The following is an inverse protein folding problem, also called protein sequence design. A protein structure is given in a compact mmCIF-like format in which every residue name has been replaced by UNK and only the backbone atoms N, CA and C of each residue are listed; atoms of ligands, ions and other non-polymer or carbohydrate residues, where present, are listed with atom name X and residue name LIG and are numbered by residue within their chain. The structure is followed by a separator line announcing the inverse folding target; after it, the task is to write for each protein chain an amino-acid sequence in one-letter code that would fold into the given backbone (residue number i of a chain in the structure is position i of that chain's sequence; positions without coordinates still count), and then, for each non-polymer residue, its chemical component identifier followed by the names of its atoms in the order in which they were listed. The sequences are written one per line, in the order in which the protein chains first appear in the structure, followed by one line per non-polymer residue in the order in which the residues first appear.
data_IF_699236252360
#
_entry.id   IF_699236252360
#
_cell.length_a   1.000
_cell.length_b   1.000
_cell.length_c   1.000
_cell.angle_alpha   90.00
_cell.angle_beta   90.00
_cell.angle_gamma   90.00
#
_symmetry.space_group_name_H-M   'P 1'
#
loop_
_entity.id
_entity.type
_entity.pdbx_description
1 polymer ?
#
# COMPACT_ATOMS: atom_id res chain seq x y z
N UNK A 1 9.29 -15.33 -0.19
CA UNK A 1 8.68 -14.50 -1.33
C UNK A 1 9.48 -13.94 -2.69
N UNK A 2 9.24 -13.94 -3.65
CA UNK A 2 9.95 -13.93 -4.74
C UNK A 2 10.13 -12.14 -4.94
N UNK A 3 11.21 -12.06 -5.95
CA UNK A 3 10.95 -10.37 -6.13
C UNK A 3 10.01 -10.23 -7.13
N UNK A 4 9.41 -11.03 -7.75
CA UNK A 4 8.34 -10.77 -8.78
C UNK A 4 6.97 -10.69 -7.72
N UNK A 5 7.07 -11.90 -7.28
CA UNK A 5 5.59 -11.49 -5.90
C UNK A 5 6.00 -10.76 -4.91
N UNK A 6 6.97 -9.77 -4.97
CA UNK A 6 7.28 -8.59 -3.97
C UNK A 6 6.08 -7.80 -4.62
N UNK A 7 6.66 -7.62 -6.03
CA UNK A 7 6.63 -6.70 -6.63
C UNK A 7 4.39 -6.18 -6.99
N UNK A 8 4.56 -7.61 -7.39
CA UNK A 8 2.84 -7.72 -7.48
C UNK A 8 2.05 -7.57 -6.47
N UNK A 9 2.73 -7.59 -4.89
CA UNK A 9 2.09 -7.66 -4.02
C UNK A 9 1.66 -6.53 -3.60
N UNK A 10 3.09 -5.60 -4.21
CA UNK A 10 3.08 -3.90 -3.31
C UNK A 10 2.32 -3.16 -4.13
N UNK A 11 2.13 -3.41 -5.54
CA UNK A 11 1.16 -2.62 -6.52
C UNK A 11 -0.06 -3.18 -6.22
N UNK A 12 -0.31 -4.13 -5.77
CA UNK A 12 -1.66 -4.32 -5.21
C UNK A 12 -2.04 -3.69 -3.56
N UNK A 13 -0.91 -3.70 -3.14
CA UNK A 13 -0.93 -2.51 -1.69
C UNK A 13 -1.53 -1.21 -1.83
N UNK A 14 -0.54 -0.56 -2.72
CA UNK A 14 -0.79 1.00 -3.21
C UNK A 14 -2.41 1.17 -4.23
N UNK A 15 -2.53 0.45 -4.96
CA UNK A 15 -3.66 0.32 -5.66
C UNK A 15 -4.97 -0.56 -4.68
N UNK A 16 -5.45 -0.61 -3.25
CA UNK A 16 -5.78 -1.02 -2.22
C UNK A 16 -6.17 0.41 -1.54
N UNK A 17 -4.69 1.03 -1.22
CA UNK A 17 -4.40 2.57 -0.46
C UNK A 17 -5.27 3.45 -1.69
N UNK A 18 -4.68 3.18 -2.46
CA UNK A 18 -5.72 4.89 -3.40
C UNK A 18 -7.28 4.39 -3.14
N UNK A 19 -7.71 3.30 -3.15
CA UNK A 19 -9.41 2.87 -3.50
C UNK A 19 -9.39 2.75 -1.58
N UNK A 20 -9.03 2.65 -0.33
CA UNK A 20 -9.18 3.01 0.81
C UNK A 20 -9.51 4.49 0.68
N UNK A 21 -8.75 5.16 0.02
CA UNK A 21 -8.74 6.58 0.68
C UNK A 21 -9.95 6.97 -0.25
N UNK A 22 -10.35 6.77 -1.53
CA UNK A 22 -11.80 6.99 -2.00
C UNK A 22 -13.11 7.00 -1.52
N UNK A 23 -13.06 5.22 -0.90
CA UNK A 23 -14.31 4.81 0.55
C UNK A 23 -14.32 5.40 1.41
N UNK A 24 -13.48 6.28 1.95
CA UNK A 24 -13.63 7.20 3.03
C UNK A 24 -13.73 8.20 2.77
N UNK A 25 -13.32 8.91 2.05
CA UNK A 25 -14.04 10.23 1.14
C UNK A 25 -15.99 9.99 1.05
N UNK A 26 -16.28 8.69 -0.01
CA UNK A 26 -17.37 8.42 -0.36
C UNK A 26 -18.17 8.38 1.11
N UNK A 27 -18.02 7.58 2.14
CA UNK A 27 -18.51 6.97 3.49
C UNK A 27 -18.59 8.69 4.02
N UNK A 28 -17.31 9.63 4.16
CA UNK A 28 -17.61 11.04 4.80
C UNK A 28 -18.89 11.58 4.02
N UNK A 29 -18.75 11.87 2.58
CA UNK A 29 -19.83 12.50 1.81
C UNK A 29 -21.47 11.94 2.38
N UNK A 30 -21.40 10.58 2.49
CA UNK A 30 -22.73 9.69 2.51
C UNK A 30 -23.27 10.43 4.34
N UNK A 31 -21.71 10.83 5.22
CA UNK A 31 -22.56 11.06 6.23
C UNK A 31 -22.64 12.46 6.63
N UNK A 32 -22.68 13.18 5.28
CA UNK A 32 -23.31 14.42 5.01
C UNK A 32 -24.90 14.42 4.91
N UNK A 33 -24.80 13.53 3.38
CA UNK A 33 -26.40 13.80 3.12
C UNK A 33 -27.57 12.95 3.58
N UNK A 34 -27.45 12.53 5.28
CA UNK A 34 -28.13 11.27 5.69
C UNK A 34 -28.77 10.56 4.32
N UNK A 35 -28.22 9.73 4.04
CA UNK A 35 -28.44 8.55 3.82
C UNK A 35 -29.18 7.30 4.39
N UNK A 36 -29.91 6.40 4.08
CA UNK A 36 -30.11 5.56 5.23
C UNK A 36 -29.33 4.46 5.46
N UNK A 37 -29.19 4.42 7.41
CA UNK A 37 -28.44 4.16 8.10
C UNK A 37 -27.59 2.75 7.39
N UNK A 38 -28.34 2.21 7.00
CA UNK A 38 -27.65 0.52 6.27
C UNK A 38 -27.02 0.75 5.28
N UNK A 39 -26.32 1.91 4.83
CA UNK A 39 -25.94 2.19 3.48
C UNK A 39 -24.02 2.54 4.35
N UNK A 40 -24.33 3.56 5.34
CA UNK A 40 -23.18 3.63 5.75
C UNK A 40 -22.98 2.99 6.40
N UNK A 41 -23.24 2.02 7.45
CA UNK A 41 -22.77 0.66 8.26
C UNK A 41 -22.23 -0.54 7.42
N UNK A 42 -22.74 -0.63 6.11
CA UNK A 42 -22.49 -1.63 4.84
C UNK A 42 -20.77 -0.84 4.48
N UNK A 43 -20.97 0.39 4.36
CA UNK A 43 -19.22 0.77 3.71
C UNK A 43 -18.47 1.06 4.88
N UNK A 44 -18.54 1.35 6.02
CA UNK A 44 -18.07 1.31 7.24
C UNK A 44 -16.98 -0.49 7.10
N UNK A 45 -17.89 -1.25 7.29
CA UNK A 45 -17.85 -2.43 7.09
C UNK A 45 -16.68 -2.68 6.19
N UNK A 46 -17.14 -2.79 4.65
CA UNK A 46 -16.12 -2.73 4.07
C UNK A 46 -14.62 -1.93 3.70
N UNK A 47 -15.08 -0.62 4.41
CA UNK A 47 -13.47 0.05 4.53
C UNK A 47 -12.48 -0.61 5.79
N UNK A 48 -13.13 -1.40 6.47
CA UNK A 48 -12.72 -2.09 7.93
C UNK A 48 -11.99 -3.33 7.09
N UNK A 49 -12.81 -3.97 6.34
CA UNK A 49 -12.25 -5.19 5.74
C UNK A 49 -11.03 -4.66 5.21
N UNK A 50 -10.80 -4.10 4.14
CA UNK A 50 -10.04 -3.29 3.29
C UNK A 50 -8.67 -3.34 4.03
N UNK A 51 -9.16 -2.39 5.03
CA UNK A 51 -7.97 -1.37 6.18
C UNK A 51 -7.24 -3.30 6.58
N UNK A 52 -8.01 -3.93 6.92
CA UNK A 52 -7.55 -5.42 7.71
C UNK A 52 -6.72 -6.14 6.76
N UNK A 53 -6.83 -6.42 5.40
CA UNK A 53 -6.16 -7.01 4.57
C UNK A 53 -5.33 -5.95 4.22
N UNK A 54 -4.99 -4.97 4.01
CA UNK A 54 -3.71 -3.78 3.99
C UNK A 54 -2.68 -4.10 4.78
N UNK A 55 -3.26 -4.00 6.03
CA UNK A 55 -1.91 -4.29 7.02
C UNK A 55 -1.49 -5.44 7.16
N UNK A 56 -2.30 -6.66 7.10
CA UNK A 56 -1.53 -7.79 6.41
C UNK A 56 -0.93 -7.79 5.65
N UNK A 57 -0.85 -6.98 4.25
CA UNK A 57 0.02 -7.15 3.12
C UNK A 57 0.99 -6.24 3.44
N UNK A 58 1.00 -5.26 4.15
CA UNK A 58 1.94 -4.81 5.10
C UNK A 58 2.84 -5.05 5.27
N UNK A 59 2.38 -6.06 6.57
CA UNK A 59 3.40 -6.99 7.31
C UNK A 59 3.95 -7.75 6.61
N UNK A 60 3.14 -8.34 5.68
CA UNK A 60 4.30 -9.18 4.71
C UNK A 60 5.02 -8.65 4.17
N UNK A 61 5.02 -7.48 3.42
CA UNK A 61 6.12 -6.57 2.64
C UNK A 61 6.90 -5.97 3.36
N UNK A 62 6.94 -5.62 4.59
CA UNK A 62 8.07 -4.84 5.39
C UNK A 62 8.99 -6.53 6.18
N UNK A 63 8.83 -7.42 5.88
CA UNK A 63 9.78 -8.66 6.27
C UNK A 63 10.55 -8.74 4.97
N UNK A 64 9.96 -8.53 3.60
CA UNK A 64 10.74 -8.48 2.82
C UNK A 64 12.18 -7.96 2.61
N UNK A 65 13.24 -8.94 2.07
CA UNK A 65 14.52 -8.31 2.32
C UNK A 65 15.46 -8.46 0.91
N UNK A 66 15.45 -7.38 0.09
CA UNK A 66 16.31 -7.69 -0.91
C UNK A 66 17.40 -8.28 -0.96
N UNK A 67 17.73 -9.63 -1.83
CA UNK A 67 18.36 -10.68 -2.13
C UNK A 67 20.05 -10.20 -2.47
N UNK A 68 20.53 -9.02 -2.91
CA UNK A 68 21.50 -8.35 -2.91
C UNK A 68 22.06 -7.39 -2.04
N UNK A 69 21.28 -6.88 -1.16
CA UNK A 69 21.81 -6.13 0.23
C UNK A 69 21.03 -6.24 1.34
N UNK A 70 20.46 -6.93 1.55
CA UNK A 70 19.49 -7.86 2.32
C UNK A 70 18.34 -6.47 3.49
N UNK A 71 18.98 -5.19 2.50
CA UNK A 71 17.62 -4.58 3.29
C UNK A 71 16.29 -4.46 2.51
N UNK A 72 15.15 -3.76 3.29
CA UNK A 72 14.14 -3.36 3.23
C UNK A 72 13.84 -2.75 1.70
N UNK A 73 13.38 -2.98 0.43
CA UNK A 73 14.23 -2.64 -0.72
C UNK A 73 13.55 -1.13 -1.00
N UNK A 74 12.70 -0.86 -0.21
CA UNK A 74 11.65 0.69 -0.39
C UNK A 74 11.50 1.40 0.93
N UNK A 75 12.40 0.90 1.60
CA UNK A 75 12.61 2.11 2.97
C UNK A 75 14.07 2.53 2.86
N UNK A 76 13.60 3.57 1.80
CA UNK A 76 15.15 4.58 2.30
C UNK A 76 14.47 5.99 2.38
N UNK A 77 14.85 6.60 4.22
CA UNK A 77 14.35 7.89 4.05
C UNK A 77 15.57 8.33 3.16
N UNK A 78 15.42 9.68 2.02
CA UNK A 78 16.43 10.32 1.36
C UNK A 78 16.38 11.90 2.18
N UNK A 79 17.12 11.60 3.15
CA UNK A 79 17.46 13.17 3.70
C UNK A 79 17.75 14.52 2.91
N UNK A 80 17.98 13.98 1.78
CA UNK A 80 18.28 15.14 0.94
C UNK A 80 17.11 15.70 -0.17
N UNK A 81 16.46 15.14 -0.43
CA UNK A 81 15.65 14.86 -1.84
C UNK A 81 14.09 15.74 -1.78
N UNK A 82 13.50 15.35 -0.33
CA UNK A 82 12.31 16.10 -0.29
C UNK A 82 11.14 15.78 -1.15
N UNK A 83 11.85 14.68 -1.89
CA UNK A 83 10.89 14.35 -3.14
C UNK A 83 10.13 12.70 -2.60
N UNK A 84 8.59 12.80 -2.86
CA UNK A 84 8.54 11.39 -2.72
C UNK A 84 8.80 10.61 -3.63
N UNK A 85 9.31 9.19 -3.05
CA UNK A 85 9.67 8.32 -3.73
C UNK A 85 8.94 7.43 -4.39
N UNK A 86 8.49 6.96 -5.87
CA UNK A 86 7.69 6.79 -6.29
C UNK A 86 8.08 5.12 -6.12
N UNK A 87 7.06 4.77 -5.37
CA UNK A 87 7.12 3.16 -4.50
C UNK A 87 6.98 2.24 -5.62
N UNK A 88 6.48 2.79 -7.16
CA UNK A 88 6.77 1.55 -8.25
C UNK A 88 7.64 1.71 -9.30
N UNK A 89 8.97 2.07 -8.45
CA UNK A 89 10.44 1.48 -9.35
C UNK A 89 10.53 0.24 -8.91
N UNK A 90 10.68 -0.74 -9.69
CA UNK A 90 11.31 -1.76 -9.58
C UNK A 90 12.52 -2.48 -9.30
N UNK A 91 13.29 -1.07 -8.40
CA UNK A 91 14.61 -1.69 -8.15
C UNK A 91 14.92 -1.26 -6.69
N UNK A 92 15.34 -1.89 -6.13
CA UNK A 92 15.95 -1.49 -4.82
C UNK A 92 16.52 -0.71 -4.22
N UNK A 93 15.91 0.39 -3.97
CA UNK A 93 16.55 1.95 -3.27
C UNK A 93 18.28 2.13 -2.38
N UNK A 94 18.64 1.09 -1.89
CA UNK A 94 19.69 0.91 -1.02
C UNK A 94 21.05 0.62 -2.74
N UNK A 95 20.76 -0.75 -3.07
CA UNK A 95 21.54 -1.35 -4.04
C UNK A 95 21.15 -1.17 -5.57
N UNK A 96 20.53 -0.66 -5.99
CA UNK A 96 20.18 -0.37 -7.33
C UNK A 96 19.67 -2.02 -8.02
N UNK A 97 19.54 -2.63 -7.49
CA UNK A 97 19.44 -4.14 -7.93
C UNK A 97 17.64 -4.35 -8.84
N UNK A 98 17.32 -4.70 -9.74
CA UNK A 98 16.43 -5.23 -10.23
C UNK A 98 15.55 -6.16 -9.28
N UNK A 99 14.41 -5.83 -8.86
CA UNK A 99 13.38 -7.01 -8.33
C UNK A 99 12.31 -7.45 -9.53
N UNK A 100 12.35 -7.78 -10.72
CA UNK A 100 11.83 -8.11 -12.07
C UNK A 100 13.18 -8.54 -12.67
N UNK A 101 12.92 -10.05 -13.03
CA UNK A 101 13.40 -10.73 -13.97
C UNK A 101 13.42 -9.84 -15.19
#
# INVERSE_FOLDING_TARGET
MTPEHYNRTRRHVDFLESLLAVLVIALFALALFRPEGVLLVALALLIAGVSLSLQRQHQALQRYACPGCGASPHHKSDSVSGDRHDPVTPNCLHCGQRLLD
#
